data_IF_534670176883
#
_entry.id   IF_534670176883
#
_cell.length_a   1.000
_cell.length_b   1.000
_cell.length_c   1.000
_cell.angle_alpha   90.00
_cell.angle_beta   90.00
_cell.angle_gamma   90.00
#
_symmetry.space_group_name_H-M   'P 1'
#
loop_
_entity.id
_entity.type
_entity.pdbx_description
1 polymer ?
#
# COMPACT_ATOMS: atom_id res chain seq x y z
N UNK A 1 -1.34 -20.44 -9.45
CA UNK A 1 -1.74 -19.12 -9.90
C UNK A 1 -3.07 -19.46 -9.55
N UNK A 2 -3.85 -20.35 -8.76
CA UNK A 2 -4.89 -19.70 -8.26
C UNK A 2 -4.79 -19.36 -6.29
N UNK A 3 -3.73 -19.87 -5.77
CA UNK A 3 -3.49 -19.45 -4.62
C UNK A 3 -3.34 -17.92 -4.33
N UNK A 4 -2.48 -17.41 -4.99
CA UNK A 4 -1.96 -15.52 -5.17
C UNK A 4 -3.08 -14.98 -5.32
N UNK A 5 -3.98 -15.21 -6.08
CA UNK A 5 -5.21 -14.75 -6.41
C UNK A 5 -5.99 -14.78 -4.98
N UNK A 6 -6.43 -15.79 -3.98
CA UNK A 6 -6.93 -15.80 -3.19
C UNK A 6 -6.23 -14.29 -1.82
N UNK A 7 -4.84 -15.31 -2.13
CA UNK A 7 -4.02 -13.75 -1.19
C UNK A 7 -4.65 -12.70 -1.20
N UNK A 8 -3.96 -11.99 -2.35
CA UNK A 8 -4.35 -10.79 -2.71
C UNK A 8 -5.90 -10.22 -2.70
N UNK A 9 -6.64 -10.94 -2.87
CA UNK A 9 -7.89 -10.30 -2.25
C UNK A 9 -8.36 -10.35 -0.83
N UNK A 10 -7.55 -11.31 -0.13
CA UNK A 10 -7.88 -10.69 1.42
C UNK A 10 -6.93 -9.88 1.46
N UNK A 11 -5.59 -9.34 1.16
CA UNK A 11 -5.43 -8.28 1.37
C UNK A 11 -5.59 -6.96 0.82
N UNK A 12 -6.32 -6.78 0.07
CA UNK A 12 -7.75 -5.88 -0.58
C UNK A 12 -8.38 -5.59 0.35
N UNK A 13 -9.30 -6.87 0.88
CA UNK A 13 -10.36 -6.26 2.05
C UNK A 13 -9.66 -5.98 3.36
N UNK A 14 -8.46 -6.41 3.78
CA UNK A 14 -7.60 -6.08 4.61
C UNK A 14 -7.06 -4.34 4.78
N UNK A 15 -6.91 -4.08 3.36
CA UNK A 15 -6.90 -2.18 2.95
C UNK A 15 -8.02 -1.78 3.11
N UNK A 16 -9.05 -2.31 2.61
CA UNK A 16 -10.85 -1.48 2.85
C UNK A 16 -10.77 -1.31 4.30
N UNK A 17 -10.74 -2.73 5.29
CA UNK A 17 -11.03 -2.89 6.87
C UNK A 17 -10.48 -1.74 7.81
N UNK A 18 -8.91 -1.53 7.24
CA UNK A 18 -8.14 -0.93 8.42
C UNK A 18 -8.41 0.70 7.54
N UNK A 19 -8.71 1.02 6.31
CA UNK A 19 -8.87 2.31 5.92
C UNK A 19 -10.28 2.77 5.85
N UNK A 20 -11.26 1.98 6.12
CA UNK A 20 -12.69 2.19 6.40
C UNK A 20 -13.15 3.87 7.28
N UNK A 21 -13.41 4.13 7.05
CA UNK A 21 -14.02 5.67 7.70
C UNK A 21 -12.45 6.55 7.53
N UNK A 22 -11.49 6.29 7.11
CA UNK A 22 -10.63 7.27 6.40
C UNK A 22 -10.85 8.39 5.98
N UNK A 23 -10.51 9.59 5.69
CA UNK A 23 -10.84 10.54 5.03
C UNK A 23 -9.42 11.01 3.95
N UNK A 24 -8.09 10.59 4.24
CA UNK A 24 -7.11 10.85 3.35
C UNK A 24 -6.85 10.41 2.01
N UNK A 25 -6.83 10.98 1.19
CA UNK A 25 -6.95 10.49 -0.48
C UNK A 25 -5.74 9.65 -0.72
N UNK A 26 -5.78 8.49 -1.17
CA UNK A 26 -4.77 7.48 -1.09
C UNK A 26 -4.21 6.81 -0.08
N UNK A 27 -5.44 6.67 1.01
CA UNK A 27 -4.78 6.09 2.37
C UNK A 27 -4.86 4.83 2.36
N UNK A 28 -5.95 4.27 1.45
CA UNK A 28 -6.27 2.89 0.89
C UNK A 28 -4.98 2.71 0.50
N UNK A 29 -4.60 3.46 -0.94
CA UNK A 29 -3.70 2.90 -2.05
C UNK A 29 -1.99 2.27 -0.81
N UNK A 30 -2.03 3.76 -0.07
CA UNK A 30 -0.79 2.99 0.60
C UNK A 30 -1.04 1.50 1.64
N UNK A 31 -1.83 1.59 2.01
CA UNK A 31 -2.06 0.99 2.94
C UNK A 31 -1.68 -0.70 2.11
N UNK A 32 -2.70 -0.75 0.98
CA UNK A 32 -2.74 -2.09 0.25
C UNK A 32 -1.04 -1.95 -0.24
N UNK A 33 -0.77 -0.94 -0.66
CA UNK A 33 0.60 -1.33 -0.99
C UNK A 33 2.13 -1.43 -0.11
N UNK A 34 1.83 -0.90 0.69
CA UNK A 34 2.83 -1.83 2.30
C UNK A 34 1.92 -3.05 2.53
N UNK A 35 0.75 -3.67 2.54
CA UNK A 35 0.40 -5.03 3.37
C UNK A 35 1.14 -5.81 1.78
N UNK A 36 0.87 -5.49 0.74
CA UNK A 36 1.29 -6.17 -0.25
C UNK A 36 2.98 -6.42 -0.34
N UNK A 37 3.86 -5.45 -0.21
CA UNK A 37 5.35 -5.73 0.13
C UNK A 37 5.30 -6.67 1.07
N UNK A 38 4.98 -6.23 2.08
CA UNK A 38 4.72 -7.42 3.24
C UNK A 38 4.58 -9.08 3.48
N UNK A 39 3.81 -9.07 2.49
CA UNK A 39 3.44 -10.20 2.05
C UNK A 39 4.06 -10.99 0.72
N UNK A 40 5.27 -10.04 0.43
CA UNK A 40 6.40 -10.56 -0.93
C UNK A 40 5.18 -10.47 -2.17
N UNK A 41 4.23 -9.84 -2.10
CA UNK A 41 3.60 -9.71 -3.42
C UNK A 41 4.38 -8.64 -4.65
N UNK A 42 3.77 -8.43 -5.87
CA UNK A 42 3.75 -7.68 -6.65
C UNK A 42 3.41 -6.57 -6.07
N UNK A 43 4.06 -4.84 -6.02
CA UNK A 43 2.98 -3.86 -5.74
C UNK A 43 3.04 -3.22 -7.38
N UNK A 44 2.10 -3.70 -7.40
CA UNK A 44 0.88 -2.60 -8.72
C UNK A 44 0.44 -1.66 -8.29
N UNK A 45 0.29 -1.19 -7.13
CA UNK A 45 -0.85 -0.15 -6.57
C UNK A 45 -0.19 0.94 -7.37
N UNK A 46 -1.91 1.68 -8.14
CA UNK A 46 -1.21 3.42 -8.70
C UNK A 46 -2.17 4.54 -7.68
N UNK A 47 -1.32 5.42 -7.27
CA UNK A 47 -1.89 6.60 -7.18
C UNK A 47 -3.07 7.02 -7.23
N UNK A 48 -4.42 7.24 -7.18
CA UNK A 48 -5.10 7.63 -7.43
C UNK A 48 -5.24 8.89 -7.64
N UNK A 49 -3.86 10.15 -7.56
CA UNK A 49 -4.32 11.19 -8.17
C UNK A 49 -3.17 11.58 -9.48
N UNK A 50 -2.07 10.77 -9.47
CA UNK A 50 -1.78 11.06 -10.73
C UNK A 50 -1.56 9.71 -11.74
N UNK A 51 -2.31 8.89 -11.16
CA UNK A 51 -2.70 7.05 -11.78
C UNK A 51 -0.97 6.55 -12.10
N UNK A 52 -0.01 7.36 -11.41
CA UNK A 52 1.62 6.51 -11.25
C UNK A 52 1.85 5.59 -10.54
N UNK A 53 2.37 4.51 -10.63
CA UNK A 53 3.03 3.63 -9.41
C UNK A 53 3.30 4.10 -8.28
N UNK A 54 2.94 3.41 -7.74
CA UNK A 54 3.50 3.43 -6.10
C UNK A 54 4.98 2.69 -5.53
N UNK A 55 5.95 3.36 -5.24
CA UNK A 55 6.92 2.78 -4.78
C UNK A 55 7.11 2.58 -3.35
N UNK A 56 7.45 1.70 -2.86
CA UNK A 56 7.55 1.07 -1.29
C UNK A 56 8.73 1.09 -1.15
N UNK A 57 9.85 1.74 -0.30
CA UNK A 57 10.89 1.83 0.51
C UNK A 57 11.17 1.09 1.90
N UNK A 58 11.51 0.33 2.17
CA UNK A 58 11.57 -0.35 3.87
C UNK A 58 12.82 0.47 4.49
N UNK A 59 12.68 1.11 5.64
CA UNK A 59 13.44 1.38 6.38
C UNK A 59 14.31 0.71 7.01
N UNK A 60 15.76 0.69 6.87
CA UNK A 60 16.94 0.02 7.31
C UNK A 60 16.94 -1.10 8.73
N UNK A 61 16.16 0.01 9.42
CA UNK A 61 16.57 -0.61 11.00
C UNK A 61 15.30 -0.55 11.49
N UNK A 62 13.87 -0.14 10.76
CA UNK A 62 12.42 -0.04 11.56
C UNK A 62 11.52 -1.12 11.13
N UNK A 63 10.22 -1.29 11.82
CA UNK A 63 9.10 -2.00 11.04
C UNK A 63 8.56 -0.82 10.32
N UNK A 64 8.55 -0.65 8.90
CA UNK A 64 8.15 0.39 8.25
C UNK A 64 8.70 0.63 7.02
N UNK A 65 7.96 1.28 5.80
CA UNK A 65 8.15 1.72 5.07
C UNK A 65 8.29 2.77 4.45
N UNK A 66 8.85 4.01 3.51
CA UNK A 66 8.13 5.07 2.96
C UNK A 66 7.56 4.91 1.83
N UNK A 67 6.00 4.65 1.46
CA UNK A 67 5.15 4.72 0.36
C UNK A 67 5.57 6.23 -0.58
N UNK A 68 5.88 6.27 -1.96
CA UNK A 68 6.15 7.16 -3.27
C UNK A 68 4.99 7.10 -3.81
N UNK A 69 4.53 8.45 -4.11
CA UNK A 69 4.12 8.93 -5.44
C UNK A 69 5.11 10.01 -6.54
N UNK A 70 4.56 9.93 -7.61
CA UNK A 70 5.13 11.08 -8.62
C UNK A 70 4.36 12.37 -8.21
N UNK A 71 3.08 12.44 -7.86
CA UNK A 71 2.80 13.43 -7.36
C UNK A 71 2.55 14.09 -5.81
N UNK A 72 3.78 13.18 -4.75
CA UNK A 72 4.19 14.23 -3.56
C UNK A 72 2.72 13.94 -2.74
N UNK A 73 1.70 14.01 -3.28
CA UNK A 73 0.40 14.30 -2.74
C UNK A 73 0.27 13.23 -1.73
N UNK A 74 -0.23 11.81 -2.96
CA UNK A 74 -0.20 10.37 -2.03
C UNK A 74 1.15 9.40 -1.39
N UNK A 75 2.15 10.67 -1.08
CA UNK A 75 3.43 10.09 -0.59
C UNK A 75 3.15 10.03 1.11
N UNK A 76 3.86 9.05 1.67
CA UNK A 76 3.32 9.40 3.20
C UNK A 76 4.60 8.26 3.75
N UNK A 77 4.63 7.92 5.30
CA UNK A 77 5.49 6.64 5.72
C UNK A 77 4.70 5.89 6.67
N UNK A 78 4.40 4.70 6.57
CA UNK A 78 4.18 3.81 7.25
C UNK A 78 4.89 3.10 8.67
N UNK A 79 4.16 2.71 9.81
CA UNK A 79 4.92 2.18 10.52
C UNK A 79 4.25 1.53 11.62
N UNK A 80 4.66 0.39 11.86
CA UNK A 80 3.56 -0.70 13.05
C UNK A 80 2.33 -0.68 12.35
N UNK A 81 2.37 -1.73 11.20
CA UNK A 81 0.56 -1.86 11.32
C UNK A 81 0.14 -2.46 12.23
#
# INVERSE_FOLDING_TARGET
MIEENLQRSEIEREADRLTAGKRKPGMREHVLAWLLYCDGLPVDVRCPQCDNLMTVTPFPNADGATIQCECGLCSGSMRGL
#
